data_IF_483412685170
#
_entry.id   IF_483412685170
#
_cell.length_a   1.000
_cell.length_b   1.000
_cell.length_c   1.000
_cell.angle_alpha   90.00
_cell.angle_beta   90.00
_cell.angle_gamma   90.00
#
_symmetry.space_group_name_H-M   'P 1'
#
loop_
_entity.id
_entity.type
_entity.pdbx_description
1 polymer ?
#
# COMPACT_ATOMS: atom_id res chain seq x y z
N UNK A 1 38.55 -9.58 -54.33
CA UNK A 1 37.08 -11.13 -54.22
C UNK A 1 37.75 -12.24 -53.62
N UNK A 2 37.18 -12.93 -52.49
CA UNK A 2 37.23 -13.47 -51.19
C UNK A 2 37.48 -12.32 -50.04
N UNK A 3 37.02 -12.41 -49.08
CA UNK A 3 35.67 -13.53 -48.66
C UNK A 3 35.08 -12.62 -47.59
N UNK A 4 33.61 -12.81 -48.16
CA UNK A 4 32.06 -12.60 -47.31
C UNK A 4 32.70 -13.50 -45.87
N UNK A 5 32.92 -13.08 -44.83
CA UNK A 5 32.29 -13.93 -43.54
C UNK A 5 31.27 -13.20 -42.92
N UNK A 6 30.46 -14.10 -42.82
CA UNK A 6 28.95 -13.73 -42.60
C UNK A 6 29.22 -14.56 -41.00
N UNK A 7 29.55 -13.48 -40.16
CA UNK A 7 29.83 -14.24 -38.80
C UNK A 7 28.43 -13.47 -38.06
N UNK A 8 27.54 -14.58 -37.45
CA UNK A 8 26.21 -14.48 -36.95
C UNK A 8 27.14 -13.74 -35.23
N UNK A 9 26.65 -13.15 -35.00
CA UNK A 9 26.40 -12.49 -33.18
C UNK A 9 25.91 -14.01 -32.42
N UNK A 10 26.90 -15.21 -32.55
CA UNK A 10 26.48 -16.13 -31.74
C UNK A 10 26.20 -15.41 -30.52
N UNK A 11 25.16 -15.88 -29.73
CA UNK A 11 24.77 -15.59 -28.25
C UNK A 11 25.90 -15.92 -27.29
N UNK A 12 26.83 -15.39 -27.15
CA UNK A 12 28.09 -15.77 -26.43
C UNK A 12 27.23 -15.17 -24.64
N UNK A 13 26.59 -16.71 -24.33
CA UNK A 13 26.51 -17.16 -22.94
C UNK A 13 27.84 -16.78 -22.25
N UNK A 14 27.85 -15.67 -21.31
CA UNK A 14 28.82 -15.73 -20.24
C UNK A 14 28.44 -17.31 -18.89
N UNK A 15 29.34 -18.01 -19.34
CA UNK A 15 29.81 -19.24 -18.41
C UNK A 15 29.11 -18.56 -16.89
N UNK A 16 30.55 -17.70 -16.47
CA UNK A 16 30.25 -16.83 -15.57
C UNK A 16 29.01 -16.09 -14.98
N UNK A 17 28.45 -15.48 -15.46
CA UNK A 17 27.41 -14.83 -15.29
C UNK A 17 26.41 -15.39 -14.95
N UNK A 18 26.17 -17.47 -16.12
CA UNK A 18 25.14 -18.01 -15.80
C UNK A 18 25.20 -18.96 -14.26
N UNK A 19 26.70 -19.07 -13.85
CA UNK A 19 27.05 -19.28 -12.44
C UNK A 19 26.42 -18.48 -11.90
N UNK A 20 26.96 -16.88 -11.56
CA UNK A 20 26.31 -16.16 -10.52
C UNK A 20 24.44 -16.04 -10.59
N UNK A 21 23.92 -15.91 -12.00
CA UNK A 21 22.42 -16.54 -12.34
C UNK A 21 22.13 -17.62 -11.01
N UNK A 22 23.17 -18.81 -11.21
CA UNK A 22 22.08 -20.15 -10.80
C UNK A 22 22.28 -19.71 -9.07
N UNK A 23 23.60 -19.02 -8.54
CA UNK A 23 24.02 -19.17 -7.31
C UNK A 23 23.17 -17.89 -6.61
N UNK A 24 22.96 -17.01 -7.27
CA UNK A 24 21.65 -15.93 -6.99
C UNK A 24 20.08 -16.95 -6.64
N UNK A 25 19.88 -17.41 -7.47
CA UNK A 25 18.77 -18.67 -7.39
C UNK A 25 18.65 -19.51 -6.19
N UNK A 26 19.67 -20.17 -6.02
CA UNK A 26 19.66 -20.93 -4.94
C UNK A 26 20.05 -20.32 -3.32
N UNK A 27 20.81 -19.23 -3.51
CA UNK A 27 21.60 -18.28 -2.01
C UNK A 27 19.36 -17.80 -2.33
N UNK A 28 18.92 -17.59 -2.71
CA UNK A 28 17.23 -16.88 -2.42
C UNK A 28 16.33 -17.81 -1.68
N UNK A 29 16.59 -19.09 -1.99
CA UNK A 29 15.85 -20.19 -1.46
C UNK A 29 16.62 -20.48 -0.06
N UNK A 30 17.90 -20.77 -0.47
CA UNK A 30 18.45 -20.59 1.26
C UNK A 30 18.32 -20.12 2.33
N UNK A 31 17.74 -18.76 1.86
CA UNK A 31 17.57 -17.43 2.77
C UNK A 31 15.89 -17.86 3.47
N UNK A 32 15.41 -18.39 2.17
CA UNK A 32 13.99 -18.76 2.25
C UNK A 32 13.79 -19.48 3.43
N UNK A 33 14.00 -20.71 3.17
CA UNK A 33 14.46 -21.88 3.78
C UNK A 33 15.46 -21.45 5.44
N UNK A 34 16.16 -20.91 5.39
CA UNK A 34 16.82 -20.24 6.55
C UNK A 34 15.76 -19.17 8.14
N UNK A 35 15.11 -18.47 6.96
CA UNK A 35 14.26 -17.86 7.36
C UNK A 35 12.48 -19.17 8.19
N UNK A 36 12.88 -19.82 7.56
CA UNK A 36 11.97 -20.91 8.16
C UNK A 36 12.29 -21.76 9.71
N UNK A 37 13.67 -21.35 9.55
CA UNK A 37 13.96 -22.12 10.91
C UNK A 37 13.55 -22.49 12.43
N UNK A 38 13.22 -23.58 12.99
CA UNK A 38 12.82 -23.19 14.59
C UNK A 38 13.19 -21.84 15.20
N UNK A 39 14.26 -21.71 15.31
CA UNK A 39 14.99 -20.32 16.11
C UNK A 39 14.26 -19.54 15.69
N UNK A 40 13.75 -19.16 14.51
CA UNK A 40 13.55 -17.64 14.05
C UNK A 40 11.74 -17.70 14.45
N UNK A 41 11.28 -18.50 14.73
CA UNK A 41 9.59 -18.52 14.35
C UNK A 41 9.51 -17.65 15.50
N UNK A 42 9.82 -17.11 16.67
CA UNK A 42 9.40 -16.10 17.58
C UNK A 42 10.08 -14.69 16.95
N UNK A 43 11.13 -14.58 16.01
CA UNK A 43 11.45 -13.18 15.90
C UNK A 43 10.29 -13.28 14.37
N UNK A 44 10.36 -13.82 13.47
CA UNK A 44 9.17 -14.21 12.23
C UNK A 44 7.83 -13.81 13.00
N UNK A 45 7.17 -14.65 13.67
CA UNK A 45 5.85 -14.04 14.37
C UNK A 45 5.68 -11.98 14.99
N UNK A 46 6.85 -11.84 15.58
CA UNK A 46 6.85 -10.66 15.58
C UNK A 46 6.84 -9.50 14.43
N UNK A 47 7.66 -9.87 13.32
CA UNK A 47 7.99 -9.00 12.29
C UNK A 47 6.44 -9.24 11.59
N UNK A 48 5.75 -10.58 11.58
CA UNK A 48 4.90 -10.38 10.66
C UNK A 48 3.90 -9.36 11.53
N UNK A 49 3.33 -9.25 13.06
CA UNK A 49 2.69 -8.41 13.49
C UNK A 49 3.10 -6.82 13.15
N UNK A 50 4.26 -6.55 13.10
CA UNK A 50 4.75 -5.12 13.17
C UNK A 50 4.46 -5.13 11.45
N UNK A 51 4.81 -5.63 10.66
CA UNK A 51 4.50 -5.37 8.67
C UNK A 51 2.70 -5.53 9.25
N UNK A 52 2.31 -6.29 9.43
CA UNK A 52 0.96 -6.44 9.26
C UNK A 52 0.04 -5.11 9.89
N UNK A 53 0.51 -4.85 10.75
CA UNK A 53 0.03 -3.42 11.91
C UNK A 53 0.13 -1.88 10.67
N UNK A 54 0.92 -1.96 9.53
CA UNK A 54 0.98 -0.69 9.01
C UNK A 54 0.03 -1.17 7.81
N UNK A 55 -0.99 -2.32 7.51
CA UNK A 55 -1.46 -2.65 6.55
C UNK A 55 -2.81 -2.61 6.83
N UNK A 56 -4.22 -2.07 5.58
CA UNK A 56 -5.10 -2.69 6.43
C UNK A 56 -5.42 -4.35 6.54
N UNK A 57 -6.33 -4.82 7.41
CA UNK A 57 -6.06 -6.21 7.63
C UNK A 57 -6.48 -7.03 6.50
N UNK A 58 -7.80 -6.35 5.71
CA UNK A 58 -8.30 -7.16 4.48
C UNK A 58 -7.05 -7.49 3.39
N UNK A 59 -6.05 -7.02 3.29
CA UNK A 59 -5.13 -7.32 2.41
C UNK A 59 -4.32 -8.26 3.29
N UNK A 60 -4.03 -8.67 4.46
CA UNK A 60 -3.34 -9.63 5.41
C UNK A 60 -4.00 -11.12 5.15
N UNK A 61 -3.93 -11.77 3.97
CA UNK A 61 -4.29 -13.22 3.46
C UNK A 61 -3.29 -13.61 2.16
N UNK A 62 -3.13 -12.49 1.18
CA UNK A 62 -2.79 -13.02 -0.18
C UNK A 62 -1.39 -13.42 0.07
N UNK A 63 -1.23 -14.39 -1.38
CA UNK A 63 0.17 -14.95 -0.86
C UNK A 63 1.40 -14.49 -1.14
N UNK A 64 1.00 -13.08 -2.02
CA UNK A 64 1.57 -11.92 -2.19
C UNK A 64 1.94 -10.72 -1.60
N UNK A 65 1.15 -10.71 -0.35
CA UNK A 65 1.46 -9.90 0.85
C UNK A 65 2.30 -10.45 1.77
N UNK A 66 2.47 -11.69 1.77
CA UNK A 66 2.86 -12.89 3.02
C UNK A 66 4.47 -12.58 2.11
N UNK A 67 4.71 -12.90 0.69
CA UNK A 67 5.83 -12.57 0.09
C UNK A 67 6.70 -11.60 0.31
N UNK A 68 5.78 -10.71 0.50
CA UNK A 68 6.64 -9.38 0.79
C UNK A 68 6.95 -9.01 2.15
N UNK A 69 6.49 -9.16 2.90
CA UNK A 69 6.03 -9.54 4.87
C UNK A 69 7.20 -9.90 4.82
N UNK A 70 7.65 -11.39 3.99
CA UNK A 70 8.51 -12.45 4.38
C UNK A 70 10.06 -11.39 3.86
N UNK A 71 9.97 -10.99 2.47
CA UNK A 71 11.19 -10.06 1.77
C UNK A 71 11.68 -9.39 3.08
N UNK A 72 10.97 -8.62 3.45
CA UNK A 72 10.73 -7.92 3.83
C UNK A 72 11.68 -7.99 5.33
N UNK A 73 11.17 -9.57 6.34
CA UNK A 73 11.84 -9.88 7.35
C UNK A 73 12.86 -10.29 6.81
N UNK A 74 13.43 -11.26 6.02
CA UNK A 74 15.01 -11.28 5.62
C UNK A 74 15.89 -10.35 5.45
N UNK A 75 15.47 -9.20 4.80
CA UNK A 75 16.40 -7.62 4.41
C UNK A 75 15.90 -6.52 5.13
N UNK A 76 14.88 -6.75 5.90
CA UNK A 76 14.88 -5.33 6.52
C UNK A 76 14.71 -5.26 8.20
N UNK A 77 13.74 -5.99 8.63
CA UNK A 77 13.75 -6.88 10.08
C UNK A 77 15.21 -6.46 10.47
N UNK A 78 14.90 -5.56 11.42
CA UNK A 78 16.05 -5.92 12.88
C UNK A 78 15.62 -6.76 14.01
N UNK A 79 16.51 -8.02 13.90
CA UNK A 79 16.35 -9.01 14.86
C UNK A 79 16.83 -8.33 16.30
N UNK A 80 16.41 -9.46 17.52
CA UNK A 80 17.52 -9.19 18.46
C UNK A 80 18.96 -8.71 18.15
N UNK A 81 19.62 -7.98 18.65
CA UNK A 81 21.39 -7.51 18.15
C UNK A 81 21.45 -6.85 16.90
N UNK A 82 20.29 -6.38 16.50
CA UNK A 82 20.50 -5.17 15.51
C UNK A 82 21.29 -5.64 13.97
N UNK A 83 20.55 -6.92 13.91
CA UNK A 83 21.18 -7.91 12.42
C UNK A 83 19.77 -8.09 11.85
N UNK A 84 19.57 -8.02 10.59
CA UNK A 84 19.07 -8.74 9.43
C UNK A 84 19.05 -10.14 9.79
N UNK A 85 18.49 -10.65 8.92
CA UNK A 85 18.42 -12.41 8.67
C UNK A 85 19.56 -12.78 8.07
N UNK A 86 19.65 -12.24 6.63
CA UNK A 86 20.53 -11.74 5.49
C UNK A 86 22.06 -11.37 6.43
N UNK A 87 21.73 -11.26 7.39
CA UNK A 87 23.52 -10.68 7.77
C UNK A 87 23.43 -11.60 8.65
N UNK A 88 22.49 -11.78 9.58
CA UNK A 88 22.85 -13.62 10.25
C UNK A 88 23.94 -14.72 9.42
N UNK A 89 22.40 -14.80 7.88
CA UNK A 89 23.18 -15.84 7.17
C UNK A 89 24.56 -15.80 6.88
N UNK A 90 24.94 -14.66 6.30
CA UNK A 90 26.37 -14.09 6.43
C UNK A 90 27.62 -14.59 6.87
N UNK A 91 27.19 -14.64 8.14
CA UNK A 91 28.22 -14.92 9.74
C UNK A 91 28.46 -16.56 9.36
N UNK A 92 27.46 -17.13 8.78
CA UNK A 92 27.78 -18.58 8.66
C UNK A 92 28.61 -19.04 8.20
N UNK A 93 29.54 -19.89 8.71
CA UNK A 93 31.18 -20.45 8.30
C UNK A 93 30.94 -21.32 6.82
N UNK A 94 29.93 -22.09 6.66
CA UNK A 94 29.54 -22.95 5.57
C UNK A 94 29.46 -22.15 4.04
N UNK A 95 29.87 -21.00 3.86
CA UNK A 95 29.04 -20.36 2.70
C UNK A 95 29.88 -20.23 1.67
N UNK A 96 29.30 -20.44 0.27
CA UNK A 96 30.39 -20.64 -0.35
C UNK A 96 31.08 -19.25 -1.20
N UNK A 97 32.08 -18.96 -2.13
CA UNK A 97 32.56 -17.46 -2.23
C UNK A 97 31.53 -17.20 -2.68
N UNK A 98 31.33 -17.67 -3.99
CA UNK A 98 29.80 -16.92 -4.81
C UNK A 98 28.83 -16.31 -3.74
N UNK A 99 28.15 -17.11 -2.91
CA UNK A 99 27.09 -16.42 -1.76
C UNK A 99 27.72 -15.66 -1.55
N UNK A 100 28.81 -15.49 -0.64
CA UNK A 100 29.68 -14.26 0.07
C UNK A 100 29.94 -13.27 -0.80
N UNK A 101 29.54 -13.11 -1.64
CA UNK A 101 30.38 -12.30 -2.83
C UNK A 101 28.69 -11.71 -2.75
N UNK A 102 27.43 -12.41 -3.37
CA UNK A 102 26.01 -11.76 -3.61
C UNK A 102 25.69 -11.38 -2.20
N UNK A 103 25.87 -11.90 -1.27
CA UNK A 103 25.57 -11.22 0.28
C UNK A 103 26.30 -9.96 0.77
N UNK A 104 26.85 -9.90 0.13
CA UNK A 104 27.62 -8.18 0.04
C UNK A 104 27.33 -7.48 -0.13
N UNK A 105 26.72 -7.56 -1.51
CA UNK A 105 26.09 -6.74 -2.34
C UNK A 105 24.61 -6.80 -1.56
N UNK A 106 23.79 -7.68 -1.38
CA UNK A 106 22.29 -8.08 -0.86
C UNK A 106 22.04 -7.03 0.20
N UNK A 107 22.99 -7.06 2.04
CA UNK A 107 23.05 -7.02 2.87
C UNK A 107 22.85 -5.21 2.61
N UNK A 108 23.05 -4.91 1.65
CA UNK A 108 23.26 -3.23 1.43
C UNK A 108 22.02 -3.38 0.15
N UNK A 109 21.28 -4.14 -0.25
CA UNK A 109 20.30 -3.77 -0.84
C UNK A 109 19.41 -3.42 -0.15
N UNK A 110 18.29 -2.39 -0.85
CA UNK A 110 17.02 -1.68 -0.28
C UNK A 110 15.55 -1.77 -1.18
N UNK A 111 14.88 -1.78 -0.78
CA UNK A 111 13.03 -1.77 -1.18
C UNK A 111 13.81 0.32 -1.54
N UNK A 112 12.98 0.29 -2.81
CA UNK A 112 13.01 1.90 -3.29
C UNK A 112 11.73 1.86 -4.59
N UNK A 113 11.51 3.23 -4.64
CA UNK A 113 10.63 3.83 -5.93
C UNK A 113 11.67 3.66 -6.72
N UNK A 114 10.94 3.22 -7.54
CA UNK A 114 11.72 3.59 -9.35
C UNK A 114 10.78 3.57 -10.18
N UNK A 115 10.99 4.81 -11.39
CA UNK A 115 10.45 5.05 -12.47
C UNK A 115 11.06 4.20 -13.87
N UNK A 116 10.21 3.39 -14.62
CA UNK A 116 10.21 2.67 -15.65
C UNK A 116 10.38 3.68 -16.75
N UNK A 117 12.01 3.65 -17.37
CA UNK A 117 12.06 4.57 -18.24
C UNK A 117 12.35 4.17 -19.65
N UNK A 118 12.65 2.25 -20.06
CA UNK A 118 12.62 1.96 -21.07
C UNK A 118 12.49 0.26 -20.91
N UNK A 119 11.07 -0.26 -21.63
CA UNK A 119 10.98 -1.11 -21.76
C UNK A 119 11.98 -2.64 -22.88
N UNK A 120 12.33 -3.66 -22.86
CA UNK A 120 12.94 -4.24 -23.56
C UNK A 120 11.63 -5.65 -23.39
N UNK A 121 11.00 -6.10 -24.00
CA UNK A 121 9.44 -7.13 -24.21
C UNK A 121 10.59 -8.19 -23.74
N UNK A 122 9.98 -9.32 -23.11
CA UNK A 122 10.40 -10.20 -22.55
C UNK A 122 11.98 -10.69 -22.44
N UNK A 123 12.85 -9.25 -21.84
CA UNK A 123 13.86 -9.47 -21.71
C UNK A 123 14.56 -8.83 -20.31
N UNK A 124 14.20 -7.26 -20.34
CA UNK A 124 14.45 -6.41 -19.49
C UNK A 124 14.12 -5.06 -19.52
N UNK A 125 14.12 -4.28 -18.64
CA UNK A 125 13.89 -2.62 -18.43
C UNK A 125 14.91 -1.64 -17.95
N UNK A 126 14.96 -0.66 -18.21
CA UNK A 126 15.78 0.32 -17.72
C UNK A 126 14.88 0.85 -16.37
N UNK A 127 15.49 0.94 -15.45
CA UNK A 127 14.69 2.09 -14.31
C UNK A 127 15.69 3.03 -13.81
N UNK A 128 14.75 4.24 -13.46
CA UNK A 128 15.87 5.12 -12.17
C UNK A 128 15.01 5.25 -11.07
N UNK A 129 16.19 5.12 -10.15
CA UNK A 129 15.59 5.18 -9.03
C UNK A 129 15.07 6.57 -8.73
N UNK A 130 14.12 6.76 -8.05
CA UNK A 130 13.46 8.29 -7.93
C UNK A 130 14.42 8.82 -6.71
N UNK A 131 14.70 8.37 -5.56
CA UNK A 131 15.27 8.85 -4.90
C UNK A 131 16.60 9.40 -5.01
N UNK A 132 17.49 8.44 -5.09
CA UNK A 132 19.25 8.60 -6.02
C UNK A 132 19.26 9.10 -7.44
N UNK A 133 18.11 8.91 -8.30
CA UNK A 133 18.61 9.84 -9.63
C UNK A 133 19.10 8.59 -10.32
N UNK A 134 19.57 7.43 -10.04
CA UNK A 134 20.46 6.24 -10.90
C UNK A 134 19.69 5.33 -11.63
N UNK A 135 19.84 5.07 -12.79
CA UNK A 135 19.61 4.39 -13.69
C UNK A 135 19.96 3.07 -13.90
N UNK A 136 19.41 1.74 -13.94
CA UNK A 136 19.42 0.54 -13.51
C UNK A 136 19.29 -0.36 -14.78
N UNK A 137 19.52 -0.79 -15.22
CA UNK A 137 19.41 -1.87 -16.07
C UNK A 137 18.91 -3.38 -15.48
N UNK A 138 17.83 -3.72 -15.34
CA UNK A 138 17.59 -4.89 -14.27
C UNK A 138 16.79 -6.21 -15.49
N UNK A 139 17.29 -6.97 -15.62
CA UNK A 139 17.04 -8.52 -15.67
C UNK A 139 15.59 -8.87 -15.66
N UNK A 140 14.42 -8.58 -16.19
CA UNK A 140 13.51 -9.14 -15.74
C UNK A 140 12.06 -9.89 -16.88
N UNK A 141 12.51 -10.83 -17.15
CA UNK A 141 11.32 -10.97 -18.99
C UNK A 141 9.78 -10.66 -18.36
N UNK A 142 9.45 -11.55 -16.88
CA UNK A 142 8.00 -11.40 -16.39
C UNK A 142 7.46 -9.71 -16.15
N UNK A 143 8.28 -9.44 -15.66
CA UNK A 143 7.80 -7.70 -15.15
C UNK A 143 7.53 -6.95 -16.44
N UNK A 144 8.68 -7.07 -17.69
CA UNK A 144 8.86 -6.36 -18.97
C UNK A 144 8.21 -6.46 -19.88
N UNK A 145 7.19 -7.82 -19.43
CA UNK A 145 6.03 -7.90 -20.36
C UNK A 145 4.28 -7.30 -19.68
N UNK A 146 4.50 -6.77 -17.90
CA UNK A 146 3.34 -6.28 -17.39
C UNK A 146 3.74 -5.03 -17.25
N UNK A 147 4.43 -3.97 -17.37
CA UNK A 147 4.89 -2.70 -16.95
C UNK A 147 5.28 -1.98 -18.09
N UNK A 148 4.94 -0.76 -18.42
CA UNK A 148 4.46 0.18 -19.15
C UNK A 148 5.82 1.00 -18.78
N UNK A 149 6.19 2.47 -19.58
CA UNK A 149 6.78 3.24 -19.06
C UNK A 149 6.52 4.22 -19.12
N UNK A 150 7.28 4.75 -17.65
CA UNK A 150 6.42 5.81 -16.53
C UNK A 150 5.77 5.17 -15.47
N UNK A 151 5.89 3.22 -15.32
CA UNK A 151 5.42 3.10 -14.11
C UNK A 151 6.04 3.47 -12.99
N UNK A 152 5.54 3.50 -11.95
CA UNK A 152 6.41 3.90 -10.94
C UNK A 152 6.17 2.48 -9.84
N UNK A 153 7.50 1.67 -9.40
CA UNK A 153 7.88 0.78 -9.23
C UNK A 153 8.23 0.65 -7.93
N UNK A 154 7.74 -0.46 -6.98
CA UNK A 154 8.23 -0.60 -5.89
C UNK A 154 8.92 -1.68 -5.28
N UNK A 155 10.01 -2.05 -5.53
CA UNK A 155 10.98 -3.46 -5.49
C UNK A 155 12.01 -3.24 -5.08
N UNK A 156 12.66 -4.39 -4.41
CA UNK A 156 14.22 -4.25 -4.06
C UNK A 156 14.70 -5.23 -5.17
N UNK A 157 16.49 -4.36 -6.13
CA UNK A 157 16.95 -4.30 -6.89
C UNK A 157 18.24 -5.27 -6.18
N UNK A 158 18.53 -6.84 -6.97
CA UNK A 158 19.52 -7.07 -6.00
C UNK A 158 20.82 -7.56 -7.65
N UNK A 159 21.99 -7.08 -7.35
CA UNK A 159 23.01 -7.21 -8.18
C UNK A 159 23.37 -9.08 -8.17
N UNK A 160 23.23 -9.14 -9.44
CA UNK A 160 23.72 -10.80 -9.75
C UNK A 160 25.07 -10.77 -10.65
N UNK A 161 26.16 -10.50 -10.63
CA UNK A 161 27.11 -11.01 -11.12
C UNK A 161 27.42 -9.45 -11.77
N UNK A 162 27.33 -9.34 -13.12
CA UNK A 162 26.95 -8.00 -13.92
C UNK A 162 26.09 -7.67 -14.27
N UNK A 163 24.88 -7.91 -13.89
CA UNK A 163 23.25 -7.68 -14.14
C UNK A 163 22.69 -7.37 -12.53
N UNK A 164 21.48 -6.75 -12.62
CA UNK A 164 21.01 -7.00 -11.96
C UNK A 164 19.70 -7.87 -11.54
N UNK A 165 18.48 -7.60 -11.01
CA UNK A 165 17.34 -8.66 -11.12
C UNK A 165 16.78 -7.89 -9.55
N UNK A 166 15.04 -7.85 -10.22
CA UNK A 166 14.12 -7.88 -8.66
C UNK A 166 14.45 -8.99 -7.73
N UNK A 167 14.32 -8.80 -6.41
CA UNK A 167 14.48 -10.10 -5.51
C UNK A 167 12.60 -10.71 -5.17
N UNK A 168 11.73 -10.11 -5.52
CA UNK A 168 10.87 -10.83 -5.65
C UNK A 168 9.52 -9.97 -6.62
N UNK A 169 8.47 -10.56 -6.64
CA UNK A 169 7.05 -9.44 -7.46
C UNK A 169 6.88 -8.45 -6.70
N UNK A 170 7.19 -7.44 -7.74
CA UNK A 170 6.78 -6.13 -7.63
C UNK A 170 5.28 -5.54 -7.55
N UNK A 171 5.37 -4.51 -6.71
CA UNK A 171 3.91 -3.41 -7.20
C UNK A 171 4.21 -2.47 -7.95
N UNK A 172 3.16 -2.17 -9.30
CA UNK A 172 3.74 -1.42 -10.10
C UNK A 172 2.38 -0.10 -10.15
N UNK A 173 2.61 1.20 -10.22
CA UNK A 173 1.32 1.95 -10.31
C UNK A 173 1.54 2.12 -11.60
N UNK A 174 -0.01 3.24 -11.26
CA UNK A 174 0.35 4.51 -13.14
C UNK A 174 1.39 5.87 -12.65
N UNK A 175 1.95 5.85 -13.78
CA UNK A 175 2.91 7.19 -13.84
C UNK A 175 2.49 8.27 -12.74
N UNK A 176 0.77 8.76 -13.20
CA UNK A 176 -0.38 9.58 -12.26
C UNK A 176 0.09 9.71 -10.76
N UNK A 177 0.80 8.22 -10.75
CA UNK A 177 0.47 8.16 -8.84
C UNK A 177 2.31 8.66 -7.90
N UNK A 178 3.28 9.01 -8.89
CA UNK A 178 4.39 9.54 -8.22
C UNK A 178 4.14 10.40 -7.70
N UNK A 179 3.50 11.72 -8.14
CA UNK A 179 3.78 13.25 -6.93
C UNK A 179 2.67 12.48 -6.00
N UNK A 180 1.67 11.66 -5.56
CA UNK A 180 0.95 11.59 -4.20
C UNK A 180 2.15 10.63 -3.33
N UNK A 181 3.00 9.65 -4.27
CA UNK A 181 4.45 8.99 -3.46
C UNK A 181 4.93 9.63 -2.52
N UNK A 182 5.70 10.77 -3.59
CA UNK A 182 6.30 11.55 -2.87
C UNK A 182 5.89 12.14 -2.08
N UNK A 183 4.83 12.52 -1.73
CA UNK A 183 3.83 13.85 -0.86
C UNK A 183 4.08 13.13 0.29
N UNK A 184 3.78 11.78 0.30
CA UNK A 184 3.54 10.74 1.72
C UNK A 184 4.90 10.87 2.39
N UNK A 185 6.16 10.34 1.02
CA UNK A 185 7.60 10.31 2.00
C UNK A 185 8.01 12.02 2.30
N UNK A 186 7.55 12.87 1.89
CA UNK A 186 7.90 14.13 2.14
C UNK A 186 7.47 14.32 3.56
N UNK A 187 6.29 14.03 3.78
CA UNK A 187 5.44 14.50 5.15
C UNK A 187 6.05 13.52 6.16
N UNK A 188 6.31 12.66 5.57
CA UNK A 188 6.41 11.48 6.98
C UNK A 188 8.24 11.41 7.40
N UNK A 189 9.06 12.05 6.47
CA UNK A 189 10.44 12.58 6.70
C UNK A 189 10.36 13.88 7.45
N UNK A 190 9.61 14.77 7.20
CA UNK A 190 9.47 16.01 7.78
C UNK A 190 8.69 15.88 9.56
N UNK A 191 8.06 14.81 9.58
CA UNK A 191 7.38 14.58 10.75
C UNK A 191 8.62 13.71 11.52
N UNK A 192 9.15 12.69 11.02
CA UNK A 192 9.96 12.20 11.57
C UNK A 192 11.24 12.89 12.00
N UNK A 193 11.61 14.16 11.60
CA UNK A 193 12.82 15.01 11.71
C UNK A 193 11.94 15.82 12.55
N UNK A 194 10.85 16.28 13.21
CA UNK A 194 10.51 16.88 13.86
C UNK A 194 10.41 16.69 15.22
N UNK A 195 9.56 15.20 15.19
CA UNK A 195 9.19 14.69 16.74
C UNK A 195 10.79 14.18 17.16
N UNK A 196 11.88 13.54 16.38
CA UNK A 196 12.51 13.29 16.91
C UNK A 196 13.84 14.18 17.27
N UNK A 197 13.49 15.58 17.00
CA UNK A 197 14.67 17.47 16.80
C UNK A 197 16.00 16.67 16.32
N UNK A 198 15.66 15.90 15.59
CA UNK A 198 17.11 15.11 14.83
C UNK A 198 18.01 16.65 14.02
N UNK A 199 19.40 17.09 14.97
CA UNK A 199 19.86 18.00 14.71
C UNK A 199 21.18 17.34 13.09
N UNK A 200 21.10 16.50 13.05
CA UNK A 200 21.63 15.93 11.21
C UNK A 200 20.51 15.21 10.43
N UNK A 201 20.53 15.62 8.81
CA UNK A 201 20.27 14.78 8.12
C UNK A 201 20.02 13.08 8.16
N UNK A 202 19.45 12.61 7.84
CA UNK A 202 18.85 11.20 8.03
C UNK A 202 19.32 10.63 6.84
N UNK A 203 19.95 9.09 6.47
CA UNK A 203 20.55 8.70 5.44
C UNK A 203 19.25 8.06 4.73
N UNK A 204 19.10 8.69 3.40
CA UNK A 204 18.25 7.72 2.73
C UNK A 204 18.22 6.42 2.59
N UNK A 205 19.13 5.79 3.16
CA UNK A 205 19.25 3.97 3.34
C UNK A 205 18.45 4.10 4.49
N UNK A 206 18.82 4.59 5.18
CA UNK A 206 17.97 4.21 6.88
C UNK A 206 16.46 4.59 6.93
N UNK A 207 16.24 5.55 5.76
CA UNK A 207 14.99 5.85 6.32
C UNK A 207 14.20 4.39 5.55
N UNK A 208 14.87 4.42 4.13
CA UNK A 208 13.95 3.40 3.42
C UNK A 208 13.96 2.08 3.80
N UNK A 209 15.05 1.59 5.01
CA UNK A 209 15.29 0.26 5.38
C UNK A 209 13.76 0.47 6.81
N UNK A 210 14.04 1.76 7.51
CA UNK A 210 13.12 1.86 8.70
C UNK A 210 11.69 1.84 7.98
N UNK A 211 11.32 2.48 7.15
CA UNK A 211 9.75 2.67 6.56
C UNK A 211 9.35 1.75 5.32
N UNK A 212 10.09 1.18 4.50
CA UNK A 212 9.76 -0.11 3.40
C UNK A 212 8.67 -0.05 4.08
N UNK A 213 7.69 -0.93 4.79
CA UNK A 213 6.73 -1.93 5.51
C UNK A 213 5.43 -0.90 4.98
N UNK A 214 6.09 0.33 5.64
CA UNK A 214 4.79 1.81 5.27
C UNK A 214 4.96 2.42 4.23
N UNK A 215 5.57 2.72 3.27
CA UNK A 215 5.86 2.94 1.90
C UNK A 215 4.59 1.59 0.75
N UNK A 216 5.19 0.55 1.88
CA UNK A 216 4.87 -0.80 1.21
C UNK A 216 2.94 -0.42 1.26
N UNK A 217 2.59 -0.32 2.38
CA UNK A 217 1.08 0.23 2.79
C UNK A 217 0.84 1.24 1.63
N UNK A 218 1.24 2.22 1.43
CA UNK A 218 1.16 3.28 0.93
C UNK A 218 0.91 3.26 -0.88
N UNK A 219 1.59 2.15 -0.85
CA UNK A 219 1.88 1.81 -2.61
C UNK A 219 0.83 1.04 -2.66
N UNK A 220 0.30 -0.35 -2.03
CA UNK A 220 -1.42 -1.06 -1.91
C UNK A 220 -2.24 -0.10 -2.05
N UNK A 221 -2.37 0.49 -0.93
CA UNK A 221 -3.69 1.77 -0.84
C UNK A 221 -3.69 2.50 -2.72
N UNK A 222 -2.71 3.31 -2.61
CA UNK A 222 -2.77 3.86 -3.76
C UNK A 222 -3.31 3.19 -5.37
N UNK A 223 -2.44 1.97 -4.71
CA UNK A 223 -3.19 0.68 -6.13
C UNK A 223 -4.51 0.39 -6.18
N UNK A 224 -4.97 -0.06 -4.75
CA UNK A 224 -6.20 0.47 -4.62
C UNK A 224 -7.45 1.24 -4.95
N UNK A 225 -6.83 2.50 -4.99
CA UNK A 225 -7.98 3.55 -5.18
C UNK A 225 -7.83 4.48 -6.77
N UNK A 226 -6.49 3.79 -7.42
CA UNK A 226 -6.01 3.95 -8.69
C UNK A 226 -7.13 3.25 -9.49
N UNK A 227 -7.58 1.87 -9.18
CA UNK A 227 -8.72 1.05 -10.29
C UNK A 227 -7.64 0.33 -10.69
N UNK A 228 -6.09 -0.16 -10.63
CA UNK A 228 -5.66 -1.01 -11.18
C UNK A 228 -6.09 -2.41 -11.23
N UNK A 229 -5.95 -3.04 -12.84
CA UNK A 229 -6.42 -4.53 -12.49
C UNK A 229 -5.53 -5.48 -11.86
N UNK A 230 -6.13 -6.22 -10.86
CA UNK A 230 -6.40 -7.14 -9.83
C UNK A 230 -5.03 -7.97 -10.71
N UNK A 231 -3.52 -8.06 -10.47
CA UNK A 231 -2.54 -8.85 -10.70
C UNK A 231 -2.75 -10.14 -11.94
N UNK A 232 -3.85 -10.40 -11.43
CA UNK A 232 -4.78 -11.44 -12.86
C UNK A 232 -4.56 -11.36 -14.74
N UNK A 233 -4.60 -10.07 -14.67
CA UNK A 233 -4.14 -9.83 -16.29
C UNK A 233 -5.56 -9.87 -16.82
N UNK A 234 -6.77 -9.32 -16.03
CA UNK A 234 -7.89 -8.93 -17.14
C UNK A 234 -7.63 -7.50 -17.05
N UNK A 235 -7.22 -6.89 -18.40
CA UNK A 235 -7.36 -5.94 -19.05
C UNK A 235 -8.78 -5.52 -19.28
N UNK A 236 -9.31 -4.23 -18.74
CA UNK A 236 -10.30 -3.88 -19.74
C UNK A 236 -10.03 -2.29 -19.63
N UNK A 237 -9.64 -1.19 -20.76
CA UNK A 237 -9.19 -0.38 -21.09
C UNK A 237 -10.88 0.75 -20.21
N UNK A 238 -10.24 0.99 -19.19
CA UNK A 238 -10.83 2.15 -19.23
C UNK A 238 -9.67 3.07 -18.21
N UNK A 239 -9.73 4.12 -19.24
CA UNK A 239 -8.98 5.50 -19.14
C UNK A 239 -9.84 6.20 -18.07
N UNK A 240 -9.13 6.02 -16.50
CA UNK A 240 -9.61 7.10 -15.64
C UNK A 240 -8.92 8.19 -15.92
N UNK A 241 -9.63 9.09 -15.95
CA UNK A 241 -9.46 10.53 -16.11
C UNK A 241 -9.39 11.05 -15.10
N UNK A 242 -7.70 10.88 -14.24
CA UNK A 242 -7.51 11.75 -13.27
C UNK A 242 -7.41 13.42 -13.73
N UNK A 243 -8.57 13.76 -13.68
CA UNK A 243 -8.36 14.96 -13.26
C UNK A 243 -8.33 15.69 -12.50
N UNK A 244 -7.39 15.92 -11.85
CA UNK A 244 -6.69 16.48 -10.61
C UNK A 244 -5.51 16.98 -10.65
N UNK A 245 -5.88 18.40 -10.72
CA UNK A 245 -4.77 19.54 -11.00
C UNK A 245 -3.28 18.56 -11.53
N UNK A 246 -2.56 18.97 -12.49
CA UNK A 246 -1.47 18.72 -12.76
C UNK A 246 -0.36 18.69 -11.89
N UNK A 247 -0.31 18.08 -11.33
CA UNK A 247 1.84 18.13 -10.41
C UNK A 247 2.49 17.99 -11.62
N UNK A 248 3.36 19.30 -11.90
CA UNK A 248 4.37 18.64 -12.88
C UNK A 248 5.59 18.03 -12.42
N UNK A 249 6.49 17.70 -13.48
CA UNK A 249 8.35 16.88 -12.72
C UNK A 249 8.37 18.03 -11.96
N UNK A 250 8.65 19.57 -12.56
CA UNK A 250 9.28 20.47 -12.01
C UNK A 250 8.42 20.41 -10.18
N UNK A 251 7.77 19.96 -9.95
CA UNK A 251 7.01 19.93 -8.38
C UNK A 251 7.24 19.15 -7.57
N UNK A 252 7.36 17.95 -8.63
CA UNK A 252 7.91 16.71 -7.88
C UNK A 252 9.44 16.69 -7.58
N UNK A 253 10.47 17.58 -8.36
CA UNK A 253 11.95 17.71 -8.46
C UNK A 253 11.64 18.84 -6.91
N UNK A 254 10.83 19.55 -6.92
CA UNK A 254 10.95 20.39 -5.82
C UNK A 254 10.82 19.56 -4.32
N UNK A 255 9.90 19.15 -4.54
CA UNK A 255 9.73 17.89 -3.58
C UNK A 255 11.00 17.42 -3.06
N UNK A 256 11.37 16.69 -3.86
CA UNK A 256 12.88 15.57 -3.71
C UNK A 256 14.19 16.41 -3.29
N UNK A 257 13.81 18.08 -3.59
CA UNK A 257 14.65 19.15 -3.16
C UNK A 257 14.49 19.43 -1.67
N UNK A 258 13.51 19.24 -1.38
CA UNK A 258 13.20 19.54 0.36
C UNK A 258 13.52 18.66 0.66
N UNK A 259 13.34 17.14 0.71
CA UNK A 259 13.56 16.05 1.40
C UNK A 259 15.33 15.98 1.39
N UNK A 260 15.44 16.87 0.59
CA UNK A 260 17.23 16.47 0.55
C UNK A 260 17.76 17.89 1.69
N UNK A 261 16.88 18.23 2.21
CA UNK A 261 17.29 19.38 3.88
C UNK A 261 16.98 18.16 4.82
N UNK A 262 16.80 17.46 4.77
CA UNK A 262 15.90 16.63 5.82
C UNK A 262 16.83 14.92 5.84
N UNK A 263 17.11 14.66 4.29
CA UNK A 263 17.89 13.10 3.96
C UNK A 263 18.84 13.74 3.36
N UNK A 264 19.94 13.20 3.32
CA UNK A 264 21.54 12.75 2.56
C UNK A 264 21.74 11.54 2.51
N UNK A 265 22.13 11.55 1.46
CA UNK A 265 22.80 10.80 0.19
C UNK A 265 24.46 10.07 1.15
N UNK A 266 24.51 10.90 2.39
CA UNK A 266 25.89 10.83 2.35
C UNK A 266 25.99 9.37 3.60
N UNK A 267 26.47 8.41 3.05
CA UNK A 267 26.99 7.32 4.20
C UNK A 267 27.52 7.70 5.31
N UNK A 268 27.35 7.97 6.63
CA UNK A 268 27.94 8.44 7.82
C UNK A 268 28.61 6.75 8.21
N UNK A 269 29.82 6.64 7.77
CA UNK A 269 30.33 5.35 8.63
C UNK A 269 30.60 5.90 9.86
N UNK A 270 30.45 4.92 11.07
CA UNK A 270 30.94 5.12 12.09
C UNK A 270 30.43 6.54 13.31
N UNK A 271 29.59 6.30 14.26
CA UNK A 271 30.06 6.96 15.20
C UNK A 271 28.65 6.69 16.44
N UNK A 272 29.31 5.75 17.37
CA UNK A 272 27.96 5.28 18.31
C UNK A 272 26.82 5.28 18.55
N UNK A 273 26.55 4.38 18.76
CA UNK A 273 24.95 3.74 19.32
C UNK A 273 24.59 4.33 20.66
N UNK A 274 24.20 5.32 20.82
CA UNK A 274 23.22 5.70 22.21
C UNK A 274 21.83 5.02 21.96
N UNK A 275 22.02 3.84 22.45
CA UNK A 275 20.96 3.30 22.65
C UNK A 275 19.73 3.49 23.52
N UNK A 276 18.83 3.86 23.15
CA UNK A 276 17.62 4.70 24.47
C UNK A 276 16.58 4.16 23.29
N UNK A 277 16.52 2.21 23.12
CA UNK A 277 14.87 2.02 22.73
C UNK A 277 13.81 1.76 23.86
N UNK A 278 13.41 3.05 23.59
CA UNK A 278 12.02 3.30 24.09
C UNK A 278 11.06 3.23 23.15
N UNK A 279 10.56 2.49 22.59
CA UNK A 279 9.54 2.87 21.72
C UNK A 279 8.31 2.74 22.32
N UNK A 280 7.63 3.63 22.97
CA UNK A 280 6.72 4.32 23.31
C UNK A 280 5.21 3.55 22.73
N UNK A 281 4.33 2.48 23.24
CA UNK A 281 3.42 1.98 22.49
C UNK A 281 2.31 3.13 22.79
N UNK A 282 2.42 3.88 21.66
CA UNK A 282 1.05 4.77 21.44
C UNK A 282 0.05 3.84 20.88
N UNK A 283 -0.60 3.44 21.41
CA UNK A 283 -2.32 3.28 21.15
C UNK A 283 -3.16 4.46 20.40
N UNK A 284 -3.09 4.78 19.30
CA UNK A 284 -3.38 5.77 18.72
C UNK A 284 -5.39 4.87 18.49
N UNK A 285 -5.76 5.09 19.85
CA UNK A 285 -7.20 5.55 19.75
C UNK A 285 -7.62 6.63 19.00
N UNK A 286 -7.78 6.58 18.21
CA UNK A 286 -8.34 8.14 17.03
C UNK A 286 -9.60 8.10 17.83
N UNK A 287 -10.05 9.23 18.05
CA UNK A 287 -10.75 10.05 19.17
C UNK A 287 -11.79 10.20 17.88
N UNK A 288 -12.88 9.16 18.37
CA UNK A 288 -13.89 10.12 17.11
C UNK A 288 -14.12 11.38 16.48
N UNK A 289 -14.18 11.32 15.11
CA UNK A 289 -14.42 12.48 14.06
C UNK A 289 -15.73 11.94 14.05
N UNK A 290 -17.29 13.08 14.56
CA UNK A 290 -18.28 12.60 14.24
C UNK A 290 -19.06 12.86 15.58
N UNK A 291 -18.25 12.87 16.72
CA UNK A 291 -19.02 13.55 18.17
C UNK A 291 -18.87 14.63 18.03
N UNK A 292 -19.43 16.00 17.32
CA UNK A 292 -19.21 17.36 17.73
C UNK A 292 -20.28 16.85 19.55
N UNK A 293 -19.33 17.60 20.45
CA UNK A 293 -20.14 17.20 21.78
C UNK A 293 -21.42 18.06 21.65
N UNK A 294 -22.29 16.94 21.50
CA UNK A 294 -23.72 17.56 21.89
C UNK A 294 -23.56 17.22 23.44
N UNK A 295 -23.54 18.04 23.92
CA UNK A 295 -23.77 18.63 25.34
C UNK A 295 -25.00 17.50 25.71
N UNK A 296 -25.29 16.65 26.75
CA UNK A 296 -26.37 16.31 27.63
C UNK A 296 -27.79 16.82 26.86
N UNK A 297 -28.18 15.89 25.78
CA UNK A 297 -29.37 15.77 25.80
C UNK A 297 -30.27 14.73 25.43
N UNK A 298 -31.10 14.51 25.80
CA UNK A 298 -31.58 13.47 26.62
C UNK A 298 -31.87 11.84 25.08
N UNK A 299 -31.78 11.10 25.39
CA UNK A 299 -31.91 9.49 24.29
C UNK A 299 -33.49 9.60 23.88
N UNK A 300 -33.30 10.07 22.97
CA UNK A 300 -34.51 10.44 21.77
C UNK A 300 -34.24 10.56 20.59
N UNK A 301 -32.68 9.97 19.70
CA UNK A 301 -32.68 10.08 18.41
C UNK A 301 -33.83 8.98 18.11
N UNK A 302 -34.48 9.57 17.08
CA UNK A 302 -35.60 9.05 16.04
C UNK A 302 -34.70 7.91 15.01
N UNK A 303 -35.16 6.50 15.33
CA UNK A 303 -34.91 5.81 14.18
C UNK A 303 -35.13 6.06 12.62
N UNK A 304 -35.29 5.74 11.92
CA UNK A 304 -35.57 6.36 10.40
C UNK A 304 -36.65 4.91 10.41
N UNK A 305 -37.47 5.46 9.54
CA UNK A 305 -38.40 4.35 9.06
C UNK A 305 -38.16 4.22 7.83
N UNK A 306 -37.56 3.01 7.43
CA UNK A 306 -37.07 3.13 5.92
C UNK A 306 -38.17 3.07 4.81
N UNK A 307 -39.46 2.56 5.15
CA UNK A 307 -40.73 2.33 3.99
C UNK A 307 -41.24 3.82 3.97
N UNK A 308 -40.71 4.83 5.05
CA UNK A 308 -41.11 6.30 4.90
C UNK A 308 -40.38 7.19 3.52
N UNK A 309 -40.66 6.77 2.39
CA UNK A 309 -39.59 7.78 1.31
C UNK A 309 -39.46 6.86 0.62
N UNK A 310 -39.17 5.21 0.55
CA UNK A 310 -38.40 4.67 -0.26
C UNK A 310 -38.88 3.29 -0.58
N UNK A 311 -39.08 3.22 -1.93
CA UNK A 311 -40.14 1.82 -2.64
C UNK A 311 -39.38 0.87 -2.79
N UNK A 312 -39.25 -0.46 -1.64
CA UNK A 312 -38.49 -1.24 -2.41
C UNK A 312 -38.43 -2.45 -3.34
N UNK A 313 -38.00 -2.60 -4.27
CA UNK A 313 -38.51 -3.94 -5.24
C UNK A 313 -38.63 -5.16 -4.79
N UNK A 314 -37.64 -5.60 -3.84
CA UNK A 314 -37.81 -6.63 -2.87
C UNK A 314 -37.98 -7.04 -1.61
N UNK A 315 -38.35 -7.11 -1.15
CA UNK A 315 -38.65 -7.75 0.55
C UNK A 315 -37.15 -7.63 1.34
N UNK A 316 -36.02 -8.03 0.60
CA UNK A 316 -34.89 -8.83 0.94
C UNK A 316 -34.13 -7.42 1.34
N UNK A 317 -34.10 -6.01 0.03
CA UNK A 317 -33.89 -4.99 0.11
C UNK A 317 -34.17 -3.98 1.12
N UNK A 318 -35.28 -4.05 1.25
CA UNK A 318 -35.89 -3.50 2.81
C UNK A 318 -35.62 -4.15 4.02
N UNK A 319 -35.26 -5.37 4.28
CA UNK A 319 -34.51 -5.84 5.34
C UNK A 319 -33.37 -5.55 5.50
N UNK A 320 -32.20 -5.77 4.54
CA UNK A 320 -30.96 -4.70 4.63
C UNK A 320 -30.91 -3.31 4.78
N UNK A 321 -31.70 -2.88 4.33
CA UNK A 321 -32.22 -1.22 5.37
C UNK A 321 -32.13 -0.48 6.14
N UNK A 322 -33.42 -1.69 7.06
CA UNK A 322 -33.60 -2.39 8.51
C UNK A 322 -32.68 -2.29 9.19
N UNK A 323 -31.53 -3.19 8.64
CA UNK A 323 -30.51 -3.95 9.53
C UNK A 323 -29.71 -2.66 9.50
N UNK A 324 -29.37 -2.18 8.94
CA UNK A 324 -28.44 -1.30 8.39
C UNK A 324 -28.89 0.16 9.21
N UNK A 325 -29.84 0.62 9.37
CA UNK A 325 -30.42 1.35 10.44
C UNK A 325 -30.52 1.22 11.68
N UNK A 326 -30.80 0.03 11.72
CA UNK A 326 -30.75 -0.56 13.42
C UNK A 326 -28.62 -0.78 13.69
N UNK A 327 -27.96 -0.69 13.12
CA UNK A 327 -26.56 -0.92 13.32
C UNK A 327 -26.40 0.42 13.29
N UNK A 328 -26.83 1.39 12.43
CA UNK A 328 -26.20 2.97 12.28
C UNK A 328 -26.55 3.89 13.82
N UNK A 329 -27.97 3.52 14.23
CA UNK A 329 -28.73 3.86 15.31
C UNK A 329 -28.00 3.33 16.41
N UNK A 330 -27.85 1.99 17.09
CA UNK A 330 -26.99 1.88 17.96
C UNK A 330 -25.05 2.53 17.59
N UNK A 331 -25.14 2.52 16.50
CA UNK A 331 -23.09 3.41 16.88
C UNK A 331 -23.82 5.07 16.80
N UNK A 332 -24.93 5.37 16.86
CA UNK A 332 -24.95 6.69 17.52
C UNK A 332 -25.13 8.03 16.07
N UNK A 333 -25.24 7.20 15.20
CA UNK A 333 -25.68 8.07 13.66
C UNK A 333 -26.90 8.62 13.84
N UNK A 334 -27.26 9.95 13.61
CA UNK A 334 -27.81 10.99 13.58
C UNK A 334 -29.50 10.20 12.19
N UNK A 335 -30.43 10.74 12.28
CA UNK A 335 -31.37 10.47 11.03
C UNK A 335 -31.34 10.61 9.47
N UNK A 336 -30.56 11.98 9.64
CA UNK A 336 -30.05 12.30 8.32
C UNK A 336 -29.21 11.70 7.89
N UNK A 337 -27.93 11.16 9.05
CA UNK A 337 -26.89 9.97 8.18
C UNK A 337 -27.57 8.70 7.89
N UNK A 338 -28.66 8.12 8.71
CA UNK A 338 -29.18 7.11 8.57
C UNK A 338 -29.93 7.17 7.16
N UNK A 339 -30.19 8.14 6.85
CA UNK A 339 -31.33 8.71 5.40
C UNK A 339 -30.39 8.52 4.29
N UNK A 340 -28.92 9.03 4.53
CA UNK A 340 -27.84 8.88 3.49
C UNK A 340 -27.61 7.25 2.97
N UNK A 341 -26.96 6.71 4.03
CA UNK A 341 -26.85 5.60 4.21
C UNK A 341 -27.54 4.25 3.32
N UNK A 342 -29.11 4.73 3.45
CA UNK A 342 -30.36 3.95 3.03
C UNK A 342 -30.48 4.46 1.47
N UNK A 343 -30.06 5.87 1.25
CA UNK A 343 -30.13 6.03 -0.16
C UNK A 343 -29.10 5.62 -0.78
N UNK A 344 -28.17 5.44 -0.20
CA UNK A 344 -26.99 5.29 -1.17
C UNK A 344 -27.32 3.58 -1.33
N UNK A 345 -28.03 2.55 -0.44
CA UNK A 345 -28.35 1.24 -0.39
C UNK A 345 -29.79 0.70 -1.62
N UNK A 346 -30.67 2.48 -1.61
CA UNK A 346 -31.46 2.13 -2.53
C UNK A 346 -31.12 2.53 -4.45
N UNK A 347 -30.23 3.36 -4.55
CA UNK A 347 -29.28 3.97 -5.75
C UNK A 347 -28.76 2.81 -6.28
N UNK A 348 -28.18 2.02 -5.21
CA UNK A 348 -27.68 0.56 -5.71
C UNK A 348 -28.42 -0.52 -6.04
N UNK A 349 -29.50 -1.08 -5.49
CA UNK A 349 -30.55 -1.44 -5.77
C UNK A 349 -31.01 -1.41 -6.96
N UNK A 350 -31.54 0.04 -7.01
CA UNK A 350 -31.92 0.49 -8.00
C UNK A 350 -31.48 0.10 -9.61
N UNK A 351 -29.65 0.59 -9.46
CA UNK A 351 -28.80 0.12 -10.91
C UNK A 351 -28.97 -1.46 -10.90
N UNK A 352 -28.50 -2.06 -9.71
CA UNK A 352 -27.67 -3.39 -9.91
C UNK A 352 -28.56 -4.91 -9.77
N UNK A 353 -29.57 -4.36 -9.18
CA UNK A 353 -30.50 -4.95 -8.31
C UNK A 353 -29.99 -6.80 -8.27
N UNK A 354 -28.99 -6.21 -7.42
CA UNK A 354 -28.23 -7.58 -6.63
C UNK A 354 -29.19 -9.00 -6.39
N UNK A 355 -28.77 -9.74 -6.44
CA UNK A 355 -29.49 -10.97 -5.90
C UNK A 355 -28.36 -11.96 -4.96
N UNK A 356 -29.24 -11.94 -3.94
CA UNK A 356 -28.05 -12.37 -2.81
C UNK A 356 -28.94 -13.49 -1.70
N UNK A 357 -28.41 -14.03 -0.50
CA UNK A 357 -29.23 -14.68 0.35
C UNK A 357 -29.50 -14.66 1.71
N UNK A 358 -28.79 -13.58 2.25
CA UNK A 358 -28.36 -13.21 3.80
C UNK A 358 -28.33 -11.45 3.47
N UNK A 359 -29.22 -10.77 4.22
CA UNK A 359 -29.40 -9.44 4.33
C UNK A 359 -27.76 -8.92 5.01
N UNK A 360 -27.68 -10.01 5.98
CA UNK A 360 -26.09 -9.21 6.80
C UNK A 360 -25.33 -9.17 5.94
N UNK A 361 -24.92 -9.59 4.93
CA UNK A 361 -24.01 -9.42 3.95
C UNK A 361 -23.76 -8.17 3.31
N UNK A 362 -24.66 -7.82 2.95
CA UNK A 362 -24.92 -6.42 2.79
C UNK A 362 -25.26 -4.99 3.59
N UNK A 363 -26.12 -5.19 4.55
CA UNK A 363 -26.44 -4.19 5.68
C UNK A 363 -24.85 -3.77 6.18
N UNK A 364 -23.97 -4.90 6.64
CA UNK A 364 -22.59 -4.34 7.51
C UNK A 364 -21.39 -4.28 5.81
N UNK A 365 -21.74 -4.43 4.99
CA UNK A 365 -20.82 -4.01 3.98
C UNK A 365 -21.47 -1.98 3.20
N UNK A 366 -22.58 -1.64 3.95
CA UNK A 366 -23.06 -0.27 3.93
C UNK A 366 -22.22 0.39 5.09
N UNK A 367 -22.17 -0.55 6.76
CA UNK A 367 -21.50 0.69 7.65
C UNK A 367 -19.88 0.30 7.03
N UNK A 368 -19.76 -0.01 6.63
CA UNK A 368 -18.25 -0.14 6.36
C UNK A 368 -18.03 0.98 5.10
N UNK A 369 -19.12 1.19 4.06
CA UNK A 369 -18.79 2.08 3.16
C UNK A 369 -18.77 3.56 3.81
N UNK A 370 -20.16 3.46 4.28
CA UNK A 370 -20.14 4.99 5.43
C UNK A 370 -19.12 5.65 6.26
N UNK A 371 -18.79 4.36 6.76
CA UNK A 371 -17.34 4.35 7.39
C UNK A 371 -16.67 4.86 6.76
N UNK A 372 -15.71 4.36 5.73
CA UNK A 372 -15.00 4.80 4.62
C UNK A 372 -14.99 5.78 3.93
N UNK A 373 -16.57 6.69 3.53
CA UNK A 373 -17.15 7.83 2.97
C UNK A 373 -16.79 8.95 3.94
N UNK A 374 -16.79 8.57 5.07
CA UNK A 374 -16.69 9.57 6.63
C UNK A 374 -14.96 9.75 6.88
N UNK A 375 -14.05 9.35 5.89
CA UNK A 375 -12.81 9.12 6.75
C UNK A 375 -12.63 8.27 7.97
N UNK A 376 -13.66 7.55 8.29
CA UNK A 376 -13.51 6.59 9.72
C UNK A 376 -12.38 5.66 9.09
N UNK A 377 -11.32 6.00 10.27
CA UNK A 377 -9.89 4.97 10.03
C UNK A 377 -10.37 3.95 11.34
N UNK A 378 -11.36 3.98 11.94
CA UNK A 378 -11.65 3.19 13.43
C UNK A 378 -12.70 2.05 13.30
N UNK A 379 -13.05 2.01 12.08
CA UNK A 379 -14.13 1.02 11.56
C UNK A 379 -13.48 0.04 10.83
N UNK A 380 -13.22 -1.36 11.36
CA UNK A 380 -12.64 -2.48 10.42
C UNK A 380 -13.58 -3.73 10.33
N UNK A 381 -13.29 -4.29 8.78
CA UNK A 381 -13.80 -5.06 8.09
C UNK A 381 -13.89 -6.30 8.83
N UNK A 382 -12.92 -6.77 9.48
CA UNK A 382 -12.71 -7.76 10.38
C UNK A 382 -13.31 -7.61 11.16
N UNK A 383 -13.17 -6.97 12.41
CA UNK A 383 -14.35 -6.53 13.67
C UNK A 383 -16.01 -6.50 13.00
N UNK A 384 -16.32 -5.83 12.21
CA UNK A 384 -17.43 -6.21 11.55
C UNK A 384 -17.95 -7.59 11.44
N UNK A 385 -17.29 -7.95 10.96
CA UNK A 385 -17.16 -9.91 9.62
C UNK A 385 -17.20 -10.89 11.47
N UNK A 386 -16.61 -10.77 12.45
CA UNK A 386 -16.27 -11.43 13.60
C UNK A 386 -18.10 -10.66 14.65
N UNK A 387 -18.52 -9.70 14.85
CA UNK A 387 -19.58 -8.92 15.43
C UNK A 387 -20.95 -9.45 14.89
N UNK A 388 -20.85 -9.57 13.22
CA UNK A 388 -22.20 -9.76 12.54
C UNK A 388 -22.06 -11.07 11.95
N UNK A 389 -20.91 -12.07 12.12
CA UNK A 389 -21.01 -12.99 11.81
C UNK A 389 -20.59 -13.19 9.69
N UNK A 390 -20.17 -12.60 9.69
CA UNK A 390 -19.95 -12.06 8.06
C UNK A 390 -18.44 -12.57 7.52
N UNK A 391 -18.52 -13.38 6.58
CA UNK A 391 -16.75 -13.29 6.32
C UNK A 391 -16.30 -11.88 5.85
N UNK A 392 -15.17 -11.76 5.96
CA UNK A 392 -14.62 -10.35 5.57
C UNK A 392 -14.28 -10.17 4.19
N UNK A 393 -14.22 -11.12 3.37
CA UNK A 393 -14.20 -11.63 1.77
C UNK A 393 -15.59 -11.34 1.29
N UNK A 394 -16.81 -11.16 1.88
CA UNK A 394 -17.80 -10.56 1.70
C UNK A 394 -18.29 -9.08 2.04
N UNK A 395 -17.44 -8.44 2.69
CA UNK A 395 -17.75 -6.88 3.11
C UNK A 395 -16.80 -6.52 1.81
N UNK A 396 -15.55 -6.97 1.95
CA UNK A 396 -14.89 -6.20 0.66
C UNK A 396 -15.34 -6.19 -0.67
N UNK A 397 -15.90 -7.18 -1.05
CA UNK A 397 -16.73 -7.26 -2.64
C UNK A 397 -17.73 -6.75 -2.45
N UNK A 398 -18.80 -6.75 -1.47
CA UNK A 398 -19.86 -5.73 -1.46
C UNK A 398 -19.44 -4.39 -1.72
N UNK A 399 -18.45 -4.19 -0.75
CA UNK A 399 -18.00 -2.51 -0.95
C UNK A 399 -17.54 -2.22 -1.74
N UNK A 400 -16.54 -2.83 -2.53
CA UNK A 400 -16.10 -2.84 -4.00
C UNK A 400 -16.73 -2.62 -5.15
N UNK A 401 -18.19 -3.44 -5.47
CA UNK A 401 -19.02 -3.62 -5.71
C UNK A 401 -20.06 -2.15 -6.48
N UNK A 402 -20.36 -1.57 -4.49
CA UNK A 402 -21.26 -0.89 -4.45
C UNK A 402 -20.62 0.93 -4.65
N UNK A 403 -19.09 0.73 -4.80
CA UNK A 403 -18.15 1.74 -4.79
C UNK A 403 -18.11 1.62 -6.53
N UNK A 404 -17.69 0.50 -7.33
CA UNK A 404 -17.60 0.78 -8.78
C UNK A 404 -18.96 1.01 -9.58
N UNK A 405 -19.93 0.60 -9.17
CA UNK A 405 -21.90 0.80 -9.19
C UNK A 405 -21.71 1.83 -9.03
N UNK A 406 -21.84 2.85 -8.01
CA UNK A 406 -21.99 4.16 -7.68
C UNK A 406 -21.16 5.38 -8.01
N UNK A 407 -20.15 4.77 -8.34
CA UNK A 407 -18.91 5.63 -8.77
C UNK A 407 -18.63 6.39 -7.38
N UNK A 408 -18.46 5.96 -5.91
CA UNK A 408 -18.15 6.86 -4.75
C UNK A 408 -17.54 7.73 -4.57
N UNK A 409 -17.51 8.63 -4.07
CA UNK A 409 -15.92 9.52 -3.79
C UNK A 409 -16.58 9.95 -2.23
N UNK A 410 -15.12 10.01 -1.81
CA UNK A 410 -14.89 10.72 -0.22
C UNK A 410 -15.96 11.81 -0.03
N UNK A 411 -17.02 11.96 1.14
CA UNK A 411 -17.76 12.79 1.59
C UNK A 411 -18.74 13.15 0.23
N UNK A 412 -18.80 11.81 -0.23
CA UNK A 412 -20.01 12.01 -1.64
C UNK A 412 -21.12 12.70 -1.15
N UNK A 413 -21.51 14.01 -1.69
CA UNK A 413 -23.07 14.61 -1.14
C UNK A 413 -24.23 14.16 -1.90
N UNK A 414 -24.34 12.91 -2.18
CA UNK A 414 -25.54 12.38 -2.11
C UNK A 414 -25.39 11.52 -1.07
N UNK A 415 -24.84 11.11 -0.59
CA UNK A 415 -25.34 10.14 0.86
C UNK A 415 -24.73 10.96 2.56
N UNK A 416 -23.64 11.78 1.97
CA UNK A 416 -23.23 12.59 3.25
C UNK A 416 -24.36 13.89 3.43
N UNK A 417 -24.89 14.21 4.46
CA UNK A 417 -25.77 15.83 4.67
C UNK A 417 -24.66 16.59 5.64
N UNK A 418 -23.96 16.09 6.11
CA UNK A 418 -23.37 16.96 6.48
C UNK A 418 -21.75 17.60 6.51
N UNK A 419 -21.54 18.81 6.89
CA UNK A 419 -20.73 19.63 6.51
C UNK A 419 -19.23 18.96 6.18
N UNK A 420 -18.36 18.80 5.52
CA UNK A 420 -17.66 18.10 5.53
C UNK A 420 -16.37 18.70 6.23
N UNK A 421 -15.90 17.63 7.20
CA UNK A 421 -14.26 18.17 8.10
C UNK A 421 -13.54 18.77 7.66
N UNK A 422 -13.77 18.56 6.03
CA UNK A 422 -12.78 19.54 5.18
C UNK A 422 -13.02 20.83 5.31
N UNK A 423 -14.37 21.04 5.63
CA UNK A 423 -14.45 22.57 6.22
C UNK A 423 -12.92 23.98 6.51
N UNK A 424 -12.51 23.04 7.71
CA UNK A 424 -11.60 23.82 8.30
C UNK A 424 -10.24 23.62 7.70
N UNK A 425 -9.98 22.60 7.09
CA UNK A 425 -8.84 22.52 6.00
C UNK A 425 -8.73 23.17 4.63
N UNK A 426 -10.58 23.28 4.14
CA UNK A 426 -10.83 24.38 2.99
C UNK A 426 -10.26 25.73 3.47
N UNK A 427 -10.11 26.27 4.80
CA UNK A 427 -9.48 27.31 5.11
C UNK A 427 -7.90 27.51 5.31
N UNK A 428 -7.18 26.54 5.56
CA UNK A 428 -6.01 26.27 5.58
C UNK A 428 -5.15 25.86 4.12
N UNK A 429 -5.88 24.77 4.16
CA UNK A 429 -5.13 24.20 2.66
C UNK A 429 -6.69 23.68 1.79
N UNK A 430 -6.84 24.60 0.72
CA UNK A 430 -8.48 24.45 0.18
C UNK A 430 -7.96 23.54 -0.90
N UNK A 431 -6.63 23.59 -1.61
CA UNK A 431 -5.91 22.16 -2.29
C UNK A 431 -6.26 20.97 -1.28
N UNK A 432 -5.77 20.27 -0.32
CA UNK A 432 -5.89 19.37 -0.20
C UNK A 432 -7.47 18.89 0.42
N UNK A 433 -8.08 20.04 1.33
CA UNK A 433 -9.55 19.52 0.69
C UNK A 433 -10.51 19.25 -0.52
N UNK A 434 -9.74 19.88 -1.08
CA UNK A 434 -10.67 19.88 -2.56
C UNK A 434 -9.73 18.29 -3.06
N UNK A 435 -8.73 17.75 -2.81
CA UNK A 435 -8.15 16.77 -2.96
C UNK A 435 -9.13 15.49 -2.73
N UNK A 436 -9.16 15.62 -1.16
CA UNK A 436 -10.06 14.37 -0.37
C UNK A 436 -11.74 14.72 -0.33
N UNK A 437 -12.31 16.14 -1.21
CA UNK A 437 -13.76 15.95 -1.52
C UNK A 437 -13.84 15.00 -3.12
N UNK A 438 -12.60 14.67 -3.62
CA UNK A 438 -12.93 14.08 -5.13
C UNK A 438 -12.32 12.87 -4.90
N UNK A 439 -11.74 12.33 -4.12
CA UNK A 439 -11.03 10.74 -3.78
C UNK A 439 -12.34 10.02 -4.16
N UNK A 440 -12.11 9.23 -5.35
CA UNK A 440 -12.78 8.23 -5.47
C UNK A 440 -12.36 6.77 -4.29
N UNK A 441 -13.41 6.16 -4.27
CA UNK A 441 -13.29 4.46 -3.15
C UNK A 441 -13.25 3.65 -4.07
#
# INVERSE_FOLDING_TARGET
MYSECCGMEEKVISLEQARWRKTGRDLRRKLGEFAEESQFIEESGKAQDYYFASLDEDLIDDDFTMERCFEWFIFDYRMKGDKTLSKVYSELPDISFHEKVLLADWINSRISLYEVIKVFPKKSLIIKDIVSGQNLHVRDASVATEVEVGNILLMRVLKVGQEYEFSTSGLALPAASKPFLIIKIHDDVQELYNKNKLQVPMAWEKYLHARSHIINSWVIDIGLYSGLPDNRGNSRDKEMNLNIFKLTEYDVDLLLKNIARYISFKSTESSGLNSDSRVMREKYQGKLIGKKAIKKAGSNLQKLNVHEGFQWEREIYSEVAEQLVEILHKQGYDPSQQEGAVRMWFDFCSKEKPVFRKASTWSVALVYAVARLGLDKGVHQNTLAKEYGVASSTISNNFRSLCRALDLVAFDRRYFTQDSPLIELKKVDPLLAEILENLRL
#
